data_IF_745524445509
#
_entry.id   IF_745524445509
#
_cell.length_a   1.000
_cell.length_b   1.000
_cell.length_c   1.000
_cell.angle_alpha   90.00
_cell.angle_beta   90.00
_cell.angle_gamma   90.00
#
_symmetry.space_group_name_H-M   'P 1'
#
loop_
_entity.id
_entity.type
_entity.pdbx_description
1 polymer ?
#
# COMPACT_ATOMS: atom_id res chain seq x y z
N UNK A 1 28.99 -7.09 -16.34
CA UNK A 1 29.01 -6.68 -14.82
C UNK A 1 30.12 -6.13 -14.32
N UNK A 2 31.69 -6.54 -14.01
CA UNK A 2 32.44 -6.19 -13.65
C UNK A 2 33.13 -4.96 -14.35
N UNK A 3 33.33 -4.99 -15.84
CA UNK A 3 33.49 -3.84 -16.81
C UNK A 3 32.42 -2.75 -16.34
N UNK A 4 31.07 -3.11 -16.29
CA UNK A 4 30.30 -2.40 -16.17
C UNK A 4 30.49 -1.13 -14.84
N UNK A 5 30.42 -2.23 -13.88
CA UNK A 5 31.27 -1.69 -12.45
C UNK A 5 32.02 -0.99 -12.12
N UNK A 6 33.27 -1.19 -12.86
CA UNK A 6 34.68 -0.22 -13.64
C UNK A 6 34.55 1.14 -14.33
N UNK A 7 33.13 1.25 -14.48
CA UNK A 7 32.54 2.48 -15.01
C UNK A 7 32.21 3.57 -14.08
N UNK A 8 31.86 3.13 -12.87
CA UNK A 8 31.02 3.99 -12.09
C UNK A 8 31.43 3.81 -10.47
N UNK A 9 32.57 2.84 -10.39
CA UNK A 9 33.25 2.66 -9.14
C UNK A 9 34.32 2.32 -9.16
N UNK A 10 35.42 2.67 -8.21
CA UNK A 10 36.73 2.28 -7.98
C UNK A 10 36.28 0.81 -7.14
N UNK A 11 37.18 -0.22 -7.89
CA UNK A 11 37.15 -1.69 -7.33
C UNK A 11 38.28 -1.54 -6.46
N UNK A 12 38.04 -2.27 -5.40
CA UNK A 12 38.80 -3.01 -4.17
C UNK A 12 39.03 -4.48 -4.65
N UNK A 13 37.95 -5.00 -4.74
CA UNK A 13 38.41 -6.56 -4.87
C UNK A 13 37.08 -6.73 -5.11
N UNK A 14 36.86 -8.25 -6.26
CA UNK A 14 36.31 -8.74 -7.09
C UNK A 14 36.07 -9.72 -6.94
N UNK A 15 34.97 -11.01 -6.09
CA UNK A 15 35.28 -11.87 -5.82
C UNK A 15 33.40 -13.28 -6.79
N UNK A 16 33.68 -14.38 -7.41
CA UNK A 16 32.69 -15.15 -7.08
C UNK A 16 31.99 -16.14 -6.32
N UNK A 17 31.13 -15.28 -5.77
CA UNK A 17 30.64 -17.06 -4.49
C UNK A 17 29.61 -17.70 -5.54
N UNK A 18 29.14 -18.35 -4.69
CA UNK A 18 28.04 -19.40 -5.11
C UNK A 18 26.48 -18.63 -5.45
N UNK A 19 26.70 -17.42 -4.43
CA UNK A 19 25.06 -16.93 -4.84
C UNK A 19 25.15 -15.56 -6.29
N UNK A 20 26.41 -15.56 -6.62
CA UNK A 20 26.34 -14.45 -7.71
C UNK A 20 28.17 -13.83 -7.52
N UNK A 21 28.11 -12.74 -8.54
CA UNK A 21 29.57 -11.91 -8.50
C UNK A 21 29.29 -11.08 -7.33
N UNK A 22 30.66 -10.74 -6.44
CA UNK A 22 30.57 -9.86 -5.39
C UNK A 22 31.63 -8.76 -6.03
N UNK A 23 31.17 -7.69 -5.65
CA UNK A 23 32.09 -6.51 -6.03
C UNK A 23 32.42 -5.52 -4.70
N UNK A 24 33.73 -5.39 -4.16
CA UNK A 24 33.85 -4.61 -2.85
C UNK A 24 34.24 -3.35 -3.72
N UNK A 25 33.75 -2.05 -3.74
CA UNK A 25 34.05 -0.92 -3.80
C UNK A 25 34.29 0.07 -2.94
N UNK A 26 34.94 1.17 -3.78
CA UNK A 26 34.80 2.14 -2.73
C UNK A 26 33.71 2.95 -2.79
N UNK A 27 32.95 3.90 -1.76
CA UNK A 27 31.66 4.15 -1.86
C UNK A 27 32.12 5.46 -2.80
N UNK A 28 31.04 5.50 -3.54
CA UNK A 28 31.42 7.11 -3.84
C UNK A 28 30.73 7.60 -3.74
N UNK A 29 31.22 8.94 -3.82
CA UNK A 29 30.99 10.48 -3.50
C UNK A 29 29.97 10.57 -3.94
N UNK A 30 28.68 10.57 -4.51
CA UNK A 30 27.27 11.14 -4.99
C UNK A 30 26.68 9.74 -4.81
N UNK A 31 25.76 9.42 -4.39
CA UNK A 31 24.45 8.93 -4.14
C UNK A 31 24.15 8.51 -5.42
N UNK A 32 24.17 9.62 -6.53
CA UNK A 32 23.73 9.33 -7.74
C UNK A 32 24.10 8.11 -8.50
N UNK A 33 25.75 8.50 -8.21
CA UNK A 33 26.44 7.00 -9.05
C UNK A 33 25.48 5.63 -8.65
N UNK A 34 25.21 5.63 -7.80
CA UNK A 34 24.92 4.58 -7.08
C UNK A 34 23.42 3.96 -7.65
N UNK A 35 22.65 5.18 -7.95
CA UNK A 35 21.43 5.00 -8.89
C UNK A 35 21.49 4.89 -10.04
N UNK A 36 21.93 5.89 -10.96
CA UNK A 36 22.73 5.80 -11.84
C UNK A 36 23.31 3.72 -12.45
N UNK A 37 23.98 2.98 -11.57
CA UNK A 37 24.38 1.84 -11.57
C UNK A 37 23.29 1.01 -11.80
N UNK A 38 22.46 1.16 -10.23
CA UNK A 38 21.31 0.33 -10.14
C UNK A 38 19.98 0.19 -11.33
N UNK A 39 20.00 1.41 -12.25
CA UNK A 39 18.99 1.81 -12.98
C UNK A 39 19.65 1.61 -14.68
N UNK A 40 20.71 0.63 -14.73
CA UNK A 40 21.63 0.72 -15.84
C UNK A 40 20.34 -0.62 -16.65
N UNK A 41 20.01 -0.34 -18.32
CA UNK A 41 19.53 -1.11 -19.15
C UNK A 41 19.53 -2.35 -19.08
N UNK A 42 20.92 -2.85 -19.10
CA UNK A 42 20.96 -4.48 -18.92
C UNK A 42 20.76 -4.92 -17.75
N UNK A 43 20.59 -4.14 -16.23
CA UNK A 43 19.90 -4.53 -15.38
C UNK A 43 18.80 -4.85 -15.16
N UNK A 44 17.75 -3.55 -15.61
CA UNK A 44 16.52 -3.87 -15.92
C UNK A 44 16.10 -4.95 -17.09
N UNK A 45 16.68 -5.30 -18.08
CA UNK A 45 16.27 -5.99 -19.10
C UNK A 45 16.06 -7.43 -18.88
N UNK A 46 17.46 -8.11 -17.76
CA UNK A 46 17.85 -9.03 -17.25
C UNK A 46 17.06 -9.27 -16.03
N UNK A 47 16.17 -8.30 -15.33
CA UNK A 47 15.79 -8.94 -13.61
C UNK A 47 17.36 -8.43 -13.18
N UNK A 48 18.21 -7.95 -12.99
CA UNK A 48 19.07 -8.28 -12.18
C UNK A 48 18.47 -6.95 -11.41
N UNK A 49 19.19 -7.74 -10.20
CA UNK A 49 19.02 -6.54 -8.68
C UNK A 49 19.98 -6.24 -8.05
N UNK A 50 20.55 -5.09 -7.72
CA UNK A 50 22.04 -4.86 -6.97
C UNK A 50 21.57 -4.28 -5.20
N UNK A 51 22.21 -4.75 -4.65
CA UNK A 51 22.07 -4.87 -3.38
C UNK A 51 23.79 -3.91 -2.85
N UNK A 52 23.57 -2.97 -2.33
CA UNK A 52 24.59 -1.97 -1.89
C UNK A 52 24.56 -2.17 -0.49
N UNK A 53 25.83 -2.95 0.40
CA UNK A 53 25.89 -3.44 2.00
C UNK A 53 27.38 -2.81 1.98
N UNK A 54 27.03 -1.90 3.20
CA UNK A 54 28.46 -1.20 3.90
C UNK A 54 29.44 -2.08 4.49
N UNK A 55 30.50 -1.91 3.90
CA UNK A 55 31.45 -3.17 4.82
C UNK A 55 32.76 -2.20 5.58
N UNK A 56 33.14 -2.74 6.73
CA UNK A 56 33.89 -2.39 7.53
C UNK A 56 35.09 -2.18 6.57
N UNK A 57 35.69 -1.17 6.42
CA UNK A 57 37.14 -0.90 6.05
C UNK A 57 38.38 -1.44 6.65
N UNK A 58 39.78 -1.57 6.13
CA UNK A 58 40.42 -1.91 7.14
C UNK A 58 41.35 -0.44 7.62
N UNK A 59 40.93 0.53 6.94
CA UNK A 59 41.51 2.27 7.20
C UNK A 59 40.40 3.09 7.63
N UNK A 60 40.48 3.54 9.13
CA UNK A 60 39.17 4.76 8.93
C UNK A 60 38.66 5.74 8.32
N UNK A 61 39.65 5.79 7.18
CA UNK A 61 39.11 7.03 5.99
C UNK A 61 38.02 6.20 5.35
N UNK A 62 38.63 4.84 4.93
CA UNK A 62 38.16 4.65 3.81
C UNK A 62 36.40 3.93 3.95
N UNK A 63 35.55 4.38 3.09
CA UNK A 63 33.91 3.51 3.06
C UNK A 63 33.54 2.41 2.40
N UNK A 64 33.69 1.10 2.27
CA UNK A 64 33.65 0.26 1.19
C UNK A 64 32.44 0.05 1.55
N UNK A 65 31.85 -0.76 0.03
CA UNK A 65 30.56 -0.81 -0.13
C UNK A 65 30.45 -2.08 -0.95
N UNK A 66 30.16 -3.37 -0.51
CA UNK A 66 29.69 -4.51 -0.79
C UNK A 66 28.90 -4.67 -2.10
N UNK A 67 28.76 -4.81 -3.61
CA UNK A 67 27.74 -4.83 -4.35
C UNK A 67 27.68 -6.09 -4.84
N UNK A 68 26.70 -6.07 -3.98
CA UNK A 68 26.09 -7.76 -4.31
C UNK A 68 24.95 -8.03 -5.81
N UNK A 69 25.16 -9.20 -6.69
CA UNK A 69 24.24 -8.77 -7.94
C UNK A 69 23.35 -10.10 -7.30
N UNK A 70 21.87 -10.08 -7.32
CA UNK A 70 20.74 -11.34 -7.39
C UNK A 70 19.85 -11.12 -8.21
N UNK A 71 19.72 -12.40 -8.88
CA UNK A 71 18.08 -12.42 -9.37
C UNK A 71 16.85 -12.42 -9.32
N UNK A 72 16.25 -11.58 -9.25
CA UNK A 72 14.93 -11.65 -9.01
C UNK A 72 14.17 -12.62 -9.94
N UNK A 73 13.91 -14.01 -9.66
CA UNK A 73 12.65 -15.02 -10.43
C UNK A 73 11.38 -14.14 -10.76
N UNK A 74 11.33 -13.97 -11.90
CA UNK A 74 10.15 -13.62 -12.69
C UNK A 74 9.61 -14.93 -11.87
N UNK A 75 8.30 -14.51 -10.62
CA UNK A 75 7.11 -14.56 -11.06
C UNK A 75 6.58 -15.00 -12.20
N UNK A 76 5.84 -16.55 -13.03
CA UNK A 76 5.53 -16.87 -14.18
C UNK A 76 4.12 -16.42 -14.30
N UNK A 77 3.57 -15.37 -13.25
CA UNK A 77 2.22 -15.67 -13.40
C UNK A 77 1.60 -14.14 -13.88
N UNK A 78 2.13 -13.21 -14.40
CA UNK A 78 1.82 -12.17 -14.66
C UNK A 78 -0.17 -11.60 -15.56
N UNK A 79 -0.15 -12.65 -16.56
CA UNK A 79 -1.19 -12.91 -17.33
C UNK A 79 -2.69 -13.03 -16.92
N UNK A 80 -2.46 -14.27 -15.96
CA UNK A 80 -3.93 -14.61 -15.45
C UNK A 80 -4.18 -13.84 -13.91
N UNK A 81 -3.83 -12.59 -13.46
CA UNK A 81 -3.78 -12.19 -12.25
C UNK A 81 -5.15 -11.66 -12.17
N UNK A 82 -5.79 -11.04 -13.31
CA UNK A 82 -6.67 -9.89 -13.26
C UNK A 82 -8.20 -10.93 -14.25
N UNK A 83 -7.41 -12.08 -13.96
CA UNK A 83 -8.73 -13.37 -14.83
C UNK A 83 -9.68 -13.68 -13.62
N UNK A 84 -11.31 -12.86 -13.56
CA UNK A 84 -12.26 -12.86 -12.69
C UNK A 84 -11.76 -14.71 -12.30
N UNK A 85 -11.36 -15.30 -12.57
CA UNK A 85 -11.49 -16.99 -12.08
C UNK A 85 -10.13 -16.76 -11.07
N UNK A 86 -9.08 -16.27 -11.07
CA UNK A 86 -8.08 -16.03 -10.18
C UNK A 86 -8.43 -15.27 -8.94
N UNK A 87 -9.25 -13.99 -9.12
CA UNK A 87 -9.47 -13.29 -8.50
C UNK A 87 -10.72 -12.98 -7.73
N UNK A 88 -11.68 -14.02 -7.76
CA UNK A 88 -12.87 -14.56 -7.32
C UNK A 88 -12.98 -14.64 -5.49
N UNK A 89 -11.87 -14.91 -4.74
CA UNK A 89 -12.22 -14.65 -3.72
C UNK A 89 -11.64 -13.29 -2.93
N UNK A 90 -11.00 -12.42 -3.88
CA UNK A 90 -10.73 -11.27 -3.22
C UNK A 90 -11.93 -10.23 -3.77
N UNK A 91 -12.38 -10.62 -4.49
CA UNK A 91 -13.82 -10.07 -4.79
C UNK A 91 -15.00 -10.70 -3.71
N UNK A 92 -15.47 -11.96 -3.87
CA UNK A 92 -15.99 -12.06 -2.55
C UNK A 92 -15.63 -11.72 -1.42
N UNK A 93 -14.48 -11.54 -0.64
CA UNK A 93 -13.90 -10.61 0.78
C UNK A 93 -14.10 -9.39 0.08
N UNK A 94 -13.76 -8.74 -0.52
CA UNK A 94 -14.44 -7.18 -0.58
C UNK A 94 -16.06 -7.20 -0.97
N UNK A 95 -16.65 -7.73 -1.49
CA UNK A 95 -17.90 -7.80 -1.24
C UNK A 95 -18.53 -8.36 -0.01
N UNK A 96 -18.05 -9.22 0.89
CA UNK A 96 -18.72 -9.29 2.36
C UNK A 96 -18.11 -8.02 3.17
N UNK A 97 -16.78 -7.33 2.81
CA UNK A 97 -16.28 -6.54 3.95
C UNK A 97 -17.52 -5.20 3.50
N UNK A 98 -17.51 -4.80 2.39
CA UNK A 98 -18.66 -3.94 2.27
C UNK A 98 -20.10 -4.19 3.15
N UNK A 99 -20.37 -5.20 2.85
CA UNK A 99 -21.85 -5.90 3.65
C UNK A 99 -21.74 -5.55 4.77
N UNK A 100 -20.13 -6.11 5.39
CA UNK A 100 -20.29 -5.89 7.16
C UNK A 100 -20.29 -4.69 7.51
N UNK A 101 -19.66 -3.71 6.69
CA UNK A 101 -19.41 -2.02 6.79
C UNK A 101 -20.54 -1.78 6.86
N UNK A 102 -21.50 -1.96 5.68
CA UNK A 102 -23.00 -1.07 5.76
C UNK A 102 -23.69 -1.67 6.78
N UNK A 103 -23.69 -2.83 7.10
CA UNK A 103 -24.20 -3.36 8.50
C UNK A 103 -23.94 -2.84 9.68
N UNK A 104 -22.96 -2.97 10.03
CA UNK A 104 -22.10 -2.15 11.34
C UNK A 104 -22.45 -0.23 11.14
N UNK A 105 -22.55 -0.06 10.26
CA UNK A 105 -22.70 1.39 10.05
C UNK A 105 -23.95 2.13 10.25
N UNK A 106 -25.25 0.86 9.73
CA UNK A 106 -26.17 0.75 10.25
C UNK A 106 -26.62 0.68 11.68
N UNK A 107 -26.16 -0.21 12.63
CA UNK A 107 -26.00 -0.56 13.76
C UNK A 107 -25.34 0.58 14.44
N UNK A 108 -24.09 1.34 14.23
CA UNK A 108 -23.57 2.22 14.84
C UNK A 108 -24.11 3.30 14.79
N UNK A 109 -24.42 4.30 13.59
CA UNK A 109 -25.59 5.02 13.20
C UNK A 109 -26.95 5.44 14.17
N UNK A 110 -27.48 4.15 14.47
CA UNK A 110 -29.06 3.93 14.70
C UNK A 110 -28.59 3.94 16.08
N UNK A 111 -27.28 3.66 16.92
CA UNK A 111 -27.60 4.03 18.36
C UNK A 111 -27.17 5.52 19.03
N UNK A 112 -26.50 6.18 18.41
CA UNK A 112 -25.94 7.65 17.70
C UNK A 112 -27.56 8.38 18.16
N UNK A 113 -28.25 7.95 16.83
CA UNK A 113 -29.99 8.77 16.30
C UNK A 113 -30.84 8.79 17.90
N UNK A 114 -30.54 7.19 18.39
CA UNK A 114 -31.12 6.58 20.04
C UNK A 114 -30.93 7.56 20.70
N UNK A 115 -29.51 8.25 20.95
CA UNK A 115 -28.89 8.77 21.79
C UNK A 115 -29.00 10.16 21.85
N UNK A 116 -29.04 10.91 20.81
CA UNK A 116 -28.95 12.30 20.46
C UNK A 116 -30.87 12.76 19.98
N UNK A 117 -31.84 12.18 19.98
CA UNK A 117 -33.34 11.86 19.46
C UNK A 117 -33.34 12.59 18.51
N UNK A 118 -32.50 12.54 17.33
CA UNK A 118 -32.72 13.09 16.13
C UNK A 118 -33.99 12.86 15.68
N UNK A 119 -34.09 13.58 14.77
CA UNK A 119 -35.99 14.36 14.50
C UNK A 119 -36.43 14.08 13.02
N UNK A 120 -35.19 13.17 12.19
CA UNK A 120 -34.94 13.45 10.75
C UNK A 120 -34.41 12.27 9.65
N UNK A 121 -35.37 11.95 8.85
CA UNK A 121 -34.87 10.51 7.93
C UNK A 121 -33.45 9.62 8.22
N UNK A 122 -33.93 9.10 9.38
CA UNK A 122 -33.63 8.30 10.14
C UNK A 122 -32.87 7.27 9.04
N UNK A 123 -33.75 6.62 8.22
CA UNK A 123 -33.56 6.41 6.98
C UNK A 123 -32.20 6.28 5.94
N UNK A 124 -32.51 7.72 5.33
CA UNK A 124 -31.90 8.17 4.71
C UNK A 124 -30.60 8.64 5.40
N UNK A 125 -30.59 8.65 6.35
CA UNK A 125 -29.02 9.50 7.37
C UNK A 125 -27.93 8.07 7.12
N UNK A 126 -29.05 7.07 7.69
CA UNK A 126 -27.90 5.48 7.97
C UNK A 126 -27.53 5.49 6.32
N UNK A 127 -28.43 5.35 5.42
CA UNK A 127 -27.89 4.66 4.29
C UNK A 127 -27.06 5.64 3.63
N UNK A 128 -26.57 7.48 3.52
CA UNK A 128 -25.62 8.37 3.83
C UNK A 128 -24.54 8.11 4.43
N UNK A 129 -24.34 7.40 6.07
CA UNK A 129 -23.15 7.16 6.65
C UNK A 129 -22.44 5.37 5.85
N UNK A 130 -23.40 4.83 5.76
CA UNK A 130 -22.45 3.69 5.25
C UNK A 130 -22.22 3.56 3.92
N UNK A 131 -22.82 4.73 3.60
CA UNK A 131 -22.38 4.70 2.07
C UNK A 131 -21.01 5.45 1.69
N UNK A 132 -21.26 6.48 2.53
CA UNK A 132 -19.57 7.35 2.78
C UNK A 132 -18.44 6.64 3.29
N UNK A 133 -18.83 5.16 3.74
CA UNK A 133 -18.06 4.48 4.48
C UNK A 133 -17.49 3.62 3.33
N UNK A 134 -18.26 3.25 1.98
CA UNK A 134 -17.56 2.18 1.39
C UNK A 134 -17.07 2.58 0.14
N UNK A 135 -17.85 4.16 -0.04
CA UNK A 135 -17.07 5.08 -1.26
C UNK A 135 -15.80 5.23 -1.37
N UNK A 136 -15.71 5.33 0.31
CA UNK A 136 -13.81 5.31 0.95
C UNK A 136 -13.17 4.45 0.99
N UNK A 137 -13.72 3.51 0.77
CA UNK A 137 -12.84 1.76 0.86
C UNK A 137 -12.56 1.64 -0.63
N UNK A 138 -13.73 1.61 -1.40
CA UNK A 138 -13.41 1.71 -3.36
C UNK A 138 -12.93 2.18 -3.43
N UNK A 139 -12.34 3.60 -2.99
CA UNK A 139 -11.54 4.29 -3.49
C UNK A 139 -9.84 4.42 -2.57
N UNK A 140 -9.68 3.97 -1.73
CA UNK A 140 -9.14 3.28 -1.18
C UNK A 140 -8.20 1.90 -2.33
N UNK A 141 -8.89 0.98 -2.41
CA UNK A 141 -8.71 0.22 -4.07
C UNK A 141 -8.35 0.76 -5.06
N UNK A 142 -9.02 1.37 -5.59
CA UNK A 142 -8.91 2.14 -6.88
C UNK A 142 -7.65 2.89 -6.95
N UNK A 143 -6.92 3.26 -5.59
CA UNK A 143 -5.86 4.15 -5.70
C UNK A 143 -4.76 2.98 -5.64
N UNK A 144 -4.56 2.02 -5.31
CA UNK A 144 -3.72 0.60 -5.47
C UNK A 144 -3.40 0.36 -6.80
N UNK A 145 -5.00 0.44 -7.08
CA UNK A 145 -4.47 -0.24 -8.82
C UNK A 145 -4.27 1.02 -9.92
N UNK A 146 -4.38 1.77 -9.20
CA UNK A 146 -3.48 3.53 -10.31
C UNK A 146 -2.50 3.63 -9.88
N UNK A 147 -1.84 3.55 -8.35
CA UNK A 147 -0.71 3.59 -8.53
C UNK A 147 0.52 2.38 -8.97
N UNK A 148 -0.27 1.35 -9.14
CA UNK A 148 0.57 0.22 -9.50
C UNK A 148 0.96 0.33 -11.06
N UNK A 149 -0.07 0.92 -11.65
CA UNK A 149 0.47 1.41 -13.25
C UNK A 149 1.19 2.71 -13.10
N UNK A 150 0.87 3.62 -12.21
CA UNK A 150 1.43 5.23 -12.14
C UNK A 150 3.64 4.19 -12.24
N UNK A 151 3.51 3.50 -10.76
CA UNK A 151 4.61 3.52 -10.37
C UNK A 151 5.65 2.20 -10.93
N UNK A 152 5.06 1.45 -11.81
CA UNK A 152 5.53 0.02 -11.92
C UNK A 152 5.50 -1.09 -11.31
N UNK A 153 5.01 -1.03 -9.90
CA UNK A 153 5.40 -2.14 -9.23
C UNK A 153 4.15 -2.97 -8.95
N UNK A 154 4.77 -4.16 -8.89
CA UNK A 154 3.67 -5.05 -9.05
C UNK A 154 3.45 -5.53 -7.39
N UNK A 155 2.04 -5.33 -7.00
CA UNK A 155 1.82 -5.90 -5.82
C UNK A 155 0.19 -6.23 -6.16
N UNK A 156 -0.46 -6.88 -5.09
CA UNK A 156 -1.20 -7.91 -5.71
C UNK A 156 -2.87 -6.61 -5.28
N UNK A 157 -3.77 -7.23 -5.57
CA UNK A 157 -4.96 -7.15 -5.20
C UNK A 157 -5.21 -7.21 -3.63
N UNK A 158 -5.97 -6.33 -3.41
CA UNK A 158 -6.06 -6.51 -1.68
C UNK A 158 -6.81 -7.50 -0.89
N UNK A 159 -6.61 -8.35 -0.14
CA UNK A 159 -7.65 -9.14 0.30
C UNK A 159 -8.08 -8.45 1.77
N UNK A 160 -9.35 -8.24 1.21
CA UNK A 160 -10.25 -7.81 2.46
C UNK A 160 -9.82 -8.84 3.65
N UNK A 161 -10.30 -8.62 5.39
CA UNK A 161 -10.88 -8.96 6.32
C UNK A 161 -12.14 -8.68 6.44
N UNK A 162 -13.13 -9.20 6.17
CA UNK A 162 -14.56 -8.58 6.82
C UNK A 162 -14.50 -9.26 8.43
N UNK A 163 -15.12 -8.01 9.60
CA UNK A 163 -14.87 -8.70 10.80
C UNK A 163 -17.03 -9.04 10.60
N UNK A 164 -16.77 -10.05 11.65
CA UNK A 164 -18.29 -10.32 12.14
C UNK A 164 -19.27 -8.73 12.33
N UNK A 165 -20.29 -9.14 12.42
CA UNK A 165 -21.47 -7.87 12.20
C UNK A 165 -21.93 -8.02 13.68
N UNK A 166 -21.24 -8.13 14.95
CA UNK A 166 -21.75 -8.42 16.11
C UNK A 166 -21.33 -7.04 16.89
N UNK A 167 -22.59 -6.57 17.63
CA UNK A 167 -22.24 -5.32 19.03
C UNK A 167 -21.53 -5.80 20.23
N UNK A 168 -20.28 -4.72 20.10
CA UNK A 168 -19.33 -4.57 20.36
C UNK A 168 -18.49 -3.90 20.24
N UNK A 169 -17.75 -3.86 21.38
CA UNK A 169 -16.11 -2.96 21.62
C UNK A 169 -15.29 -2.73 20.44
N UNK A 170 -15.35 -4.52 19.64
CA UNK A 170 -14.27 -4.55 18.40
C UNK A 170 -15.01 -3.78 17.20
N UNK A 171 -16.69 -3.91 16.86
CA UNK A 171 -17.16 -3.51 15.91
C UNK A 171 -17.31 -1.94 16.02
N UNK A 172 -17.19 -1.84 17.35
CA UNK A 172 -17.55 -0.10 17.31
C UNK A 172 -16.30 0.74 16.80
N UNK A 173 -14.89 -0.03 16.94
CA UNK A 173 -13.59 0.81 16.79
C UNK A 173 -13.31 0.03 15.19
N UNK A 174 -13.26 -0.73 14.68
CA UNK A 174 -13.00 -1.31 13.74
C UNK A 174 -14.29 -1.35 12.11
N UNK A 175 -15.34 -0.77 12.90
CA UNK A 175 -16.39 -0.22 11.51
C UNK A 175 -16.53 -2.18 10.66
N UNK A 176 -16.94 -2.79 10.85
CA UNK A 176 -16.84 -3.95 10.21
C UNK A 176 -16.05 -4.34 9.29
N UNK A 177 -14.73 -4.51 9.39
CA UNK A 177 -13.36 -4.38 8.99
C UNK A 177 -11.93 -4.59 10.01
N UNK A 178 -11.46 -5.27 9.54
CA UNK A 178 -10.25 -5.74 10.28
C UNK A 178 -9.51 -5.22 9.37
N UNK A 179 -9.31 -4.78 7.94
CA UNK A 179 -7.94 -4.16 7.16
C UNK A 179 -7.98 -5.22 5.94
N UNK A 180 -7.22 -4.75 5.03
CA UNK A 180 -7.32 -5.71 3.78
C UNK A 180 -5.39 -5.88 3.36
N UNK A 181 -5.19 -6.77 3.16
CA UNK A 181 -3.60 -6.99 3.20
C UNK A 181 -3.11 -6.98 1.43
N UNK A 182 -2.06 -6.28 1.41
CA UNK A 182 -1.44 -6.13 0.31
C UNK A 182 -0.23 -6.69 0.13
N UNK A 183 0.14 -7.40 -1.00
CA UNK A 183 1.29 -8.18 -1.33
C UNK A 183 2.21 -7.56 -2.11
N UNK A 184 3.55 -7.17 -1.75
CA UNK A 184 4.06 -6.35 -2.88
C UNK A 184 5.21 -7.95 -3.85
N UNK A 185 4.77 -8.20 -4.83
CA UNK A 185 5.52 -9.20 -5.39
C UNK A 185 6.89 -9.24 -6.09
N UNK A 186 7.69 -7.95 -6.28
CA UNK A 186 9.14 -7.82 -7.27
C UNK A 186 8.93 -6.90 -6.16
N UNK A 187 10.17 -6.79 -5.30
CA UNK A 187 11.31 -5.91 -4.76
C UNK A 187 11.34 -4.89 -5.56
N UNK A 188 11.02 -3.42 -4.49
CA UNK A 188 10.89 -2.22 -4.83
C UNK A 188 12.21 -1.60 -5.01
N UNK A 189 12.72 -1.16 -6.78
CA UNK A 189 13.96 -0.76 -6.49
C UNK A 189 14.34 0.46 -5.97
N UNK A 190 13.35 1.25 -5.67
CA UNK A 190 13.44 2.58 -5.06
C UNK A 190 12.08 2.66 -3.57
N UNK A 191 12.63 3.17 -2.88
CA UNK A 191 11.68 3.10 -1.29
C UNK A 191 11.15 4.50 -1.99
N UNK A 192 11.16 5.23 -2.59
CA UNK A 192 10.10 6.37 -2.71
C UNK A 192 8.42 5.48 -3.73
N UNK A 193 8.64 4.62 -4.66
CA UNK A 193 8.04 4.23 -5.42
C UNK A 193 6.91 3.32 -4.31
N UNK A 194 7.49 2.42 -3.72
CA UNK A 194 7.05 1.49 -2.12
C UNK A 194 6.59 2.27 -1.20
N UNK A 195 7.02 3.68 -1.02
CA UNK A 195 6.32 4.70 -0.05
C UNK A 195 5.30 5.05 -0.53
N UNK A 196 5.20 5.43 -1.73
CA UNK A 196 4.03 5.83 -2.58
C UNK A 196 2.57 4.63 -2.26
N UNK A 197 3.08 4.02 -3.20
CA UNK A 197 1.70 2.33 -2.76
C UNK A 197 0.82 2.26 -1.62
N UNK A 198 1.78 2.51 -0.21
CA UNK A 198 1.12 2.90 1.06
C UNK A 198 0.58 3.63 1.17
N UNK A 199 1.33 5.13 1.37
CA UNK A 199 0.85 6.40 1.84
C UNK A 199 -0.32 7.13 0.86
N UNK A 200 -0.45 6.60 -0.14
CA UNK A 200 -1.47 7.40 -1.24
C UNK A 200 -2.95 6.79 -0.83
N UNK A 201 -3.18 5.56 -0.82
CA UNK A 201 -4.80 5.04 -0.60
C UNK A 201 -5.03 5.45 1.02
N UNK A 202 -4.47 5.71 2.10
CA UNK A 202 -5.00 6.46 3.35
C UNK A 202 -5.28 7.51 3.22
N UNK A 203 -4.12 8.51 2.53
CA UNK A 203 -4.23 10.15 2.27
C UNK A 203 -5.29 10.24 1.32
N UNK A 204 -5.73 9.84 0.60
CA UNK A 204 -6.98 10.31 -0.34
C UNK A 204 -8.42 9.57 0.19
N UNK A 205 -8.20 8.92 1.31
CA UNK A 205 -9.63 8.39 1.98
C UNK A 205 -9.67 9.08 2.80
N UNK A 206 -8.27 9.90 3.56
CA UNK A 206 -8.38 11.07 4.78
C UNK A 206 -9.50 12.46 3.81
N UNK A 207 -8.22 12.84 2.69
CA UNK A 207 -9.21 13.85 1.90
C UNK A 207 -11.12 13.50 1.72
N UNK A 208 -11.17 12.36 1.41
CA UNK A 208 -12.62 11.99 1.26
C UNK A 208 -13.66 11.88 2.04
N UNK A 209 -13.04 11.87 3.47
CA UNK A 209 -13.61 11.85 4.66
C UNK A 209 -13.60 13.48 5.17
N UNK A 210 -12.20 13.94 4.96
CA UNK A 210 -12.53 15.91 5.36
C UNK A 210 -13.74 16.15 4.48
N UNK A 211 -13.93 15.96 3.10
CA UNK A 211 -14.69 16.48 1.88
C UNK A 211 -16.38 15.99 2.59
N UNK A 212 -16.25 14.96 2.87
CA UNK A 212 -17.79 14.36 3.50
C UNK A 212 -18.14 14.73 4.90
N UNK A 213 -17.00 15.23 5.75
CA UNK A 213 -17.47 15.77 6.83
C UNK A 213 -18.00 17.47 6.92
N UNK A 214 -17.03 18.21 5.83
CA UNK A 214 -17.30 19.45 5.23
C UNK A 214 -18.84 19.49 4.77
N UNK A 215 -19.28 18.73 3.68
CA UNK A 215 -20.48 18.68 3.09
C UNK A 215 -21.59 18.50 4.21
N UNK A 216 -20.99 17.24 5.20
CA UNK A 216 -22.55 16.81 6.11
C UNK A 216 -22.46 18.45 7.36
N UNK A 217 -21.65 18.89 7.45
CA UNK A 217 -21.44 19.98 8.75
C UNK A 217 -22.33 21.28 7.73
N UNK A 218 -22.57 21.48 6.37
CA UNK A 218 -23.11 22.39 5.71
C UNK A 218 -24.48 22.40 5.75
N UNK A 219 -25.12 20.88 6.20
CA UNK A 219 -26.76 20.47 6.25
C UNK A 219 -26.87 20.28 8.19
N UNK A 220 -26.89 21.18 8.32
CA UNK A 220 -26.82 20.53 10.13
C UNK A 220 -28.18 20.33 10.32
N UNK A 221 -28.66 18.96 11.68
CA UNK A 221 -29.57 18.46 12.06
C UNK A 221 -30.38 19.35 12.57
N UNK A 222 -31.58 20.23 12.38
CA UNK A 222 -32.23 20.54 13.40
C UNK A 222 -32.38 19.63 14.97
N UNK A 223 -32.27 19.95 15.93
CA UNK A 223 -32.49 19.42 17.01
C UNK A 223 -34.07 19.86 17.53
N UNK A 224 -35.42 19.38 17.25
CA UNK A 224 -36.51 19.11 17.74
C UNK A 224 -36.67 19.07 19.04
N UNK A 225 -36.36 20.28 19.86
CA UNK A 225 -36.47 20.00 21.60
C UNK A 225 -38.26 19.67 21.64
N UNK A 226 -38.22 18.48 21.68
CA UNK A 226 -39.21 17.80 22.15
C UNK A 226 -38.76 17.34 23.85
N UNK A 227 -39.27 18.71 24.23
CA UNK A 227 -39.74 18.62 26.01
C UNK A 227 -39.55 17.66 26.64
N UNK A 228 -39.05 17.72 27.88
CA UNK A 228 -39.31 16.63 28.81
C UNK A 228 -40.16 15.98 29.61
#
# INVERSE_FOLDING_TARGET
>A
MLALAKKHFKIYNAARTPLGPEIISLKPEKQKDLELFEENELFMLNDIRVSFKKKKAPQKDIQLIKVEFFYWGKELQIKKRFSLATVKWQIILLLLTELSIFINGFFYYRKIYRLFALSHGFVQTIFLFSFCLNIKLILHEVMHVLLQKKRAIKITLPYFIPLPTMPGFLSFFMLGMAGGIVRVIEPARKKQPLFDVFFFPPFFGLILSIGAYLLGSAFPFLFTQTTF
#
